data_IF_953977879713
#
_entry.id   IF_953977879713
#
_cell.length_a   1.000
_cell.length_b   1.000
_cell.length_c   1.000
_cell.angle_alpha   90.00
_cell.angle_beta   90.00
_cell.angle_gamma   90.00
#
_symmetry.space_group_name_H-M   'P 1'
#
loop_
_entity.id
_entity.type
_entity.pdbx_description
1 polymer ?
#
# COMPACT_ATOMS: atom_id res chain seq x y z
N UNK A 1 -1.67 -18.24 -2.50
CA UNK A 1 -1.20 -17.24 -0.77
C UNK A 1 -0.66 -16.38 -1.79
N UNK A 2 -1.02 -14.67 -1.24
CA UNK A 2 -0.15 -13.51 -2.17
C UNK A 2 0.74 -13.13 -1.07
N UNK A 3 1.75 -12.24 -1.74
CA UNK A 3 2.68 -11.35 -0.96
C UNK A 3 2.51 -10.55 -1.99
N UNK A 4 2.52 -9.03 -1.05
CA UNK A 4 2.09 -8.40 -1.63
C UNK A 4 3.50 -6.87 -1.30
N UNK A 5 4.01 -6.37 -2.42
CA UNK A 5 5.16 -5.39 -1.66
C UNK A 5 5.33 -3.81 -2.99
N UNK A 6 5.07 -2.92 -2.04
CA UNK A 6 5.55 -1.72 -2.90
C UNK A 6 6.56 -0.92 -2.59
N UNK A 7 6.72 -0.13 -3.25
CA UNK A 7 8.54 0.14 -3.62
C UNK A 7 8.47 1.87 -4.32
N UNK A 8 9.54 1.91 -4.46
CA UNK A 8 10.37 3.29 -4.71
C UNK A 8 9.74 3.92 -5.92
N UNK A 9 9.27 3.11 -6.95
CA UNK A 9 8.89 3.18 -8.11
C UNK A 9 7.43 3.90 -8.36
N UNK A 10 6.63 3.27 -7.25
CA UNK A 10 5.13 3.47 -6.63
C UNK A 10 4.06 2.53 -7.42
N UNK A 11 4.91 1.36 -7.92
CA UNK A 11 4.01 0.21 -7.91
C UNK A 11 3.79 -0.72 -6.64
N UNK A 12 2.50 -1.04 -6.81
CA UNK A 12 2.06 -2.13 -5.71
C UNK A 12 2.20 -3.70 -6.28
N UNK A 13 2.73 -4.44 -6.26
CA UNK A 13 3.05 -5.32 -6.91
C UNK A 13 2.92 -6.82 -5.92
N UNK A 14 1.79 -7.66 -6.31
CA UNK A 14 0.99 -8.72 -5.89
C UNK A 14 1.68 -9.87 -6.37
N UNK A 15 2.57 -11.00 -5.26
CA UNK A 15 3.19 -11.68 -5.79
C UNK A 15 1.94 -13.16 -5.17
N UNK A 16 2.24 -14.24 -6.13
CA UNK A 16 1.72 -15.71 -5.86
C UNK A 16 3.07 -16.45 -5.47
N UNK A 17 2.91 -16.62 -4.21
CA UNK A 17 3.77 -17.11 -3.15
C UNK A 17 3.08 -19.06 -2.83
N UNK A 18 2.14 -19.08 -3.66
CA UNK A 18 1.63 -20.63 -3.33
C UNK A 18 2.66 -21.71 -3.79
N UNK A 19 3.61 -21.79 -4.36
CA UNK A 19 4.74 -22.82 -5.11
C UNK A 19 5.70 -22.79 -4.27
N UNK A 20 5.96 -23.70 -3.74
CA UNK A 20 7.55 -23.90 -3.14
C UNK A 20 8.75 -23.49 -4.58
N UNK A 21 8.56 -23.77 -5.27
CA UNK A 21 9.40 -23.25 -6.68
C UNK A 21 10.02 -21.50 -6.42
N UNK A 22 9.46 -21.06 -6.00
CA UNK A 22 9.57 -19.72 -5.81
C UNK A 22 8.13 -18.68 -6.05
N UNK A 23 8.34 -17.17 -5.96
CA UNK A 23 7.37 -16.37 -6.06
C UNK A 23 7.17 -15.65 -7.27
N UNK A 24 6.09 -16.20 -7.61
CA UNK A 24 5.95 -15.36 -9.23
C UNK A 24 4.57 -14.09 -9.48
N UNK A 25 5.38 -13.21 -10.06
CA UNK A 25 4.74 -11.70 -10.25
C UNK A 25 3.02 -11.98 -10.55
N UNK A 26 1.98 -12.03 -10.20
CA UNK A 26 0.40 -12.07 -10.09
C UNK A 26 -0.02 -11.39 -11.59
N UNK A 27 0.24 -9.89 -10.64
CA UNK A 27 0.16 -8.79 -11.44
C UNK A 27 0.74 -7.28 -10.34
N UNK A 28 0.78 -6.21 -11.37
CA UNK A 28 1.57 -5.06 -10.66
C UNK A 28 0.20 -3.90 -10.72
N UNK A 29 -0.20 -3.14 -9.64
CA UNK A 29 -0.53 -1.61 -10.11
C UNK A 29 -0.13 -0.62 -9.72
N UNK A 30 -0.65 0.23 -10.55
CA UNK A 30 -0.41 1.72 -10.58
C UNK A 30 0.28 2.16 -11.51
N UNK A 31 1.06 3.28 -11.43
CA UNK A 31 1.81 4.47 -12.82
C UNK A 31 3.23 4.04 -12.33
N UNK A 32 4.41 3.68 -12.80
CA UNK A 32 5.48 3.90 -12.45
C UNK A 32 6.19 5.30 -12.35
N UNK A 33 6.05 5.86 -11.31
CA UNK A 33 6.67 7.26 -10.77
C UNK A 33 7.27 7.46 -9.78
N UNK A 34 8.82 7.93 -9.74
CA UNK A 34 9.22 7.91 -8.54
C UNK A 34 8.84 9.00 -7.55
N UNK A 35 8.14 10.01 -8.23
CA UNK A 35 7.10 10.76 -7.52
C UNK A 35 6.32 10.53 -6.49
N UNK A 36 5.63 9.25 -6.52
CA UNK A 36 4.61 8.44 -6.15
C UNK A 36 5.61 7.24 -5.74
N UNK A 37 6.62 7.20 -5.23
CA UNK A 37 6.94 6.09 -4.39
C UNK A 37 5.88 5.67 -3.46
N UNK A 38 6.08 4.58 -3.08
CA UNK A 38 5.34 3.51 -2.16
C UNK A 38 6.22 4.02 -0.43
N UNK A 39 5.24 4.74 0.11
CA UNK A 39 6.15 5.31 1.24
C UNK A 39 6.09 4.27 2.75
N UNK A 40 4.65 3.91 2.58
CA UNK A 40 4.72 2.73 4.04
C UNK A 40 2.83 1.74 2.88
N UNK A 41 2.54 0.59 4.04
CA UNK A 41 1.32 -0.38 3.23
C UNK A 41 0.95 -0.62 4.88
N UNK A 42 0.00 -0.71 4.80
CA UNK A 42 -1.01 -1.45 5.73
C UNK A 42 -2.23 -2.61 5.30
N UNK A 43 -3.19 -3.30 6.05
CA UNK A 43 -4.16 -4.09 5.73
C UNK A 43 -5.26 -3.21 6.06
N UNK A 44 -6.29 -2.79 5.36
CA UNK A 44 -7.27 -2.23 5.81
C UNK A 44 -8.33 -2.84 6.85
N UNK A 45 -8.03 -4.53 6.59
CA UNK A 45 -8.91 -5.56 7.81
C UNK A 45 -8.22 -6.70 7.41
N UNK A 46 -8.93 -7.85 8.12
CA UNK A 46 -8.02 -9.08 8.34
C UNK A 46 -8.69 -9.92 7.13
N UNK A 47 -9.57 -9.51 6.33
CA UNK A 47 -9.64 -10.66 5.04
C UNK A 47 -8.29 -10.51 4.05
N UNK A 48 -7.53 -9.67 4.24
CA UNK A 48 -6.25 -9.20 3.26
C UNK A 48 -6.40 -9.25 2.12
N UNK A 49 -8.41 -8.26 2.25
CA UNK A 49 -8.44 -8.07 0.11
C UNK A 49 -8.10 -6.67 -0.17
N UNK A 50 -7.86 -5.84 0.79
CA UNK A 50 -7.75 -4.76 0.83
C UNK A 50 -6.69 -3.98 1.33
N UNK A 51 -6.08 -3.03 0.67
CA UNK A 51 -4.24 -2.70 0.58
C UNK A 51 -4.53 -1.01 1.29
N UNK A 52 -4.42 -0.54 2.29
CA UNK A 52 -3.72 0.96 2.62
C UNK A 52 -2.54 1.06 1.62
N UNK A 53 -2.27 2.23 1.16
CA UNK A 53 -0.90 2.41 0.97
C UNK A 53 -1.23 4.42 0.92
N UNK A 54 0.03 4.63 1.40
CA UNK A 54 0.85 5.79 1.29
C UNK A 54 1.83 6.08 -0.14
N UNK A 55 1.61 7.19 -0.35
CA UNK A 55 2.63 7.62 -1.73
C UNK A 55 3.38 8.65 -1.19
N UNK A 56 4.61 9.03 -1.45
CA UNK A 56 5.71 10.52 -1.28
C UNK A 56 5.16 11.67 -1.89
N UNK A 57 3.82 12.00 -2.81
CA UNK A 57 3.32 12.71 -3.15
C UNK A 57 2.36 13.09 -2.33
N UNK A 58 1.58 12.46 -0.75
CA UNK A 58 1.10 12.71 0.30
C UNK A 58 -0.28 12.39 -0.16
N UNK A 59 -0.74 11.15 -1.15
CA UNK A 59 -1.68 10.65 -1.14
C UNK A 59 -1.68 9.44 -0.22
N UNK A 60 -2.60 9.12 0.18
CA UNK A 60 -3.33 7.70 0.83
C UNK A 60 -4.53 7.00 -0.57
N UNK A 61 -4.13 6.04 -0.55
CA UNK A 61 -4.85 4.86 -1.24
C UNK A 61 -5.87 3.54 -1.01
N UNK A 62 -6.32 3.24 -1.29
CA UNK A 62 -7.26 1.98 -0.44
C UNK A 62 -7.24 1.24 -2.21
N UNK A 63 -6.73 0.23 -2.03
CA UNK A 63 -6.76 -0.92 -3.10
C UNK A 63 -7.22 -1.79 -2.59
N UNK A 64 -8.58 -2.16 -3.33
CA UNK A 64 -9.02 -3.77 -3.71
C UNK A 64 -8.30 -5.17 -4.45
N UNK A 65 -7.51 -5.57 -4.28
CA UNK A 65 -6.75 -6.49 -4.73
C UNK A 65 -7.86 -7.62 -5.30
N UNK A 66 -8.65 -7.91 -5.58
CA UNK A 66 -9.87 -8.76 -6.06
C UNK A 66 -10.43 -8.25 -7.55
N UNK A 67 -10.84 -6.73 -7.27
CA UNK A 67 -11.07 -5.60 -8.19
C UNK A 67 -9.93 -5.21 -9.03
N UNK A 68 -8.98 -5.36 -8.31
CA UNK A 68 -7.94 -4.60 -9.17
C UNK A 68 -8.18 -2.85 -9.22
N UNK A 69 -8.49 -2.48 -8.16
CA UNK A 69 -9.19 -1.21 -8.61
C UNK A 69 -8.98 -0.13 -7.46
N UNK A 70 -9.13 0.95 -7.35
CA UNK A 70 -9.02 1.84 -5.90
C UNK A 70 -10.36 2.11 -5.32
N UNK A 71 -10.62 1.37 -4.19
CA UNK A 71 -11.93 2.13 -3.50
C UNK A 71 -12.18 3.48 -2.71
N UNK A 72 -10.38 4.10 -2.79
CA UNK A 72 -10.85 5.27 -2.35
C UNK A 72 -9.05 5.72 -2.79
N UNK A 73 -9.25 7.16 -3.07
CA UNK A 73 -7.99 8.16 -2.81
C UNK A 73 -8.12 9.27 -2.92
N UNK A 74 -6.98 9.83 -1.86
CA UNK A 74 -7.23 11.01 -1.09
C UNK A 74 -5.84 11.47 -0.92
N UNK A 75 -5.49 13.03 -1.01
CA UNK A 75 -4.25 13.39 -0.92
C UNK A 75 -4.42 14.12 0.76
N UNK A 76 -4.35 13.77 1.68
CA UNK A 76 -3.62 14.11 2.85
C UNK A 76 -2.83 14.99 2.96
N UNK A 77 -1.54 14.85 2.29
CA UNK A 77 -0.23 16.11 2.28
C UNK A 77 0.57 15.82 3.14
N UNK A 78 0.63 14.51 3.99
CA UNK A 78 1.19 13.92 5.01
C UNK A 78 1.96 12.95 4.07
N UNK A 79 3.64 12.51 4.51
CA UNK A 79 4.30 11.03 3.57
C UNK A 79 4.54 9.95 5.24
N UNK A 80 4.04 9.10 5.34
CA UNK A 80 4.50 7.98 6.20
C UNK A 80 6.30 8.28 6.48
N UNK A 81 5.99 8.27 8.02
CA UNK A 81 8.16 8.20 7.94
C UNK A 81 8.36 6.88 7.75
N UNK A 82 8.57 5.25 8.46
CA UNK A 82 8.19 4.74 7.63
C UNK A 82 7.70 3.70 7.15
N UNK A 83 7.94 2.78 6.28
CA UNK A 83 7.45 1.78 5.64
C UNK A 83 6.03 1.01 6.71
N UNK A 84 6.15 0.78 7.76
CA UNK A 84 5.43 0.27 8.93
C UNK A 84 4.62 1.66 9.95
N UNK A 85 4.30 2.67 9.84
CA UNK A 85 3.78 3.83 9.97
C UNK A 85 2.49 3.96 9.86
N UNK A 86 1.87 2.86 9.10
CA UNK A 86 0.34 3.12 9.16
C UNK A 86 0.03 1.56 9.56
N UNK A 87 -1.62 1.90 10.07
CA UNK A 87 -1.95 1.14 10.44
C UNK A 87 -3.75 1.55 10.81
N UNK A 88 -4.59 0.09 10.41
CA UNK A 88 -6.01 0.14 10.59
C UNK A 88 -6.46 -0.89 11.39
N UNK A 89 -7.09 0.27 12.33
CA UNK A 89 -7.35 -0.16 13.62
C UNK A 89 -8.66 -0.22 14.02
N UNK A 90 -9.77 -0.91 14.26
CA UNK A 90 -11.27 -0.41 14.75
C UNK A 90 -12.00 0.34 13.58
N UNK A 91 -11.84 0.52 12.63
CA UNK A 91 -12.16 1.83 11.83
C UNK A 91 -11.50 2.95 11.94
N UNK A 92 -10.31 3.07 12.78
CA UNK A 92 -9.98 4.11 12.34
C UNK A 92 -8.49 4.22 11.86
N UNK A 93 -7.79 4.75 10.55
CA UNK A 93 -6.88 4.90 9.96
C UNK A 93 -5.90 5.64 10.59
N UNK A 94 -4.64 4.98 10.86
CA UNK A 94 -3.56 6.43 11.79
C UNK A 94 -2.01 5.56 11.27
N UNK A 95 -1.69 6.89 10.65
CA UNK A 95 -0.50 6.97 10.01
C UNK A 95 0.49 7.90 10.63
N UNK A 96 1.76 7.79 11.01
CA UNK A 96 2.62 8.76 11.82
C UNK A 96 3.59 9.31 10.66
N UNK A 97 3.65 10.31 10.56
CA UNK A 97 4.34 11.00 9.09
C UNK A 97 5.74 11.40 9.73
N UNK A 98 6.31 11.36 8.41
CA UNK A 98 7.82 11.89 8.49
C UNK A 98 7.98 13.28 9.03
N UNK A 99 7.19 14.03 9.19
CA UNK A 99 7.43 15.61 9.89
C UNK A 99 6.87 15.48 11.70
N UNK A 100 6.35 14.40 12.26
CA UNK A 100 5.92 13.49 13.09
C UNK A 100 4.80 13.61 13.40
N UNK A 101 3.81 14.07 12.79
CA UNK A 101 2.65 14.22 12.82
C UNK A 101 2.02 13.01 13.10
N UNK A 102 0.90 12.75 13.40
CA UNK A 102 -0.32 11.33 13.55
C UNK A 102 -1.30 11.85 13.25
#
# INVERSE_FOLDING_TARGET
MACITGDDTGLVKVWDISRSTGATLAFSYGEQSRKRGIAGMCWLDSSMTKLVFSMNDGIVSVLDLEERSLLLSKKLGFVAGLPNSLIFLKENFVMASKDGKV
#
